data_IF_399703376370
#
_entry.id   IF_399703376370
#
_cell.length_a   1.000
_cell.length_b   1.000
_cell.length_c   1.000
_cell.angle_alpha   90.00
_cell.angle_beta   90.00
_cell.angle_gamma   90.00
#
_symmetry.space_group_name_H-M   'P 1'
#
loop_
_entity.id
_entity.type
_entity.pdbx_description
1 polymer ?
#
# COMPACT_ATOMS: atom_id res chain seq x y z
N UNK A 1 5.49 -23.40 -47.35
CA UNK A 1 4.18 -22.50 -46.88
C UNK A 1 4.39 -22.67 -44.92
N UNK A 2 5.09 -21.93 -44.23
CA UNK A 2 5.29 -21.83 -43.07
C UNK A 2 5.99 -20.31 -42.49
N UNK A 3 5.24 -19.55 -42.43
CA UNK A 3 5.41 -17.99 -41.24
C UNK A 3 4.26 -17.65 -41.18
N UNK A 4 3.59 -17.71 -40.08
CA UNK A 4 2.03 -17.36 -39.47
C UNK A 4 1.44 -17.65 -38.13
N UNK A 5 2.87 -18.07 -37.12
CA UNK A 5 2.73 -18.33 -35.65
C UNK A 5 3.52 -17.22 -34.34
N UNK A 6 4.13 -15.97 -34.88
CA UNK A 6 4.90 -15.10 -33.87
C UNK A 6 3.44 -13.86 -33.50
N UNK A 7 2.68 -13.66 -34.18
CA UNK A 7 1.66 -12.41 -33.58
C UNK A 7 0.53 -12.92 -32.42
N UNK A 8 0.58 -14.35 -32.28
CA UNK A 8 -0.07 -14.47 -31.30
C UNK A 8 0.35 -14.07 -29.28
N UNK A 9 1.70 -14.51 -29.35
CA UNK A 9 2.22 -14.36 -28.46
C UNK A 9 2.55 -12.88 -27.65
N UNK A 10 2.68 -11.96 -28.64
CA UNK A 10 2.60 -10.32 -28.47
C UNK A 10 1.39 -10.26 -27.95
N UNK A 11 0.27 -10.06 -28.18
CA UNK A 11 -1.06 -9.69 -27.71
C UNK A 11 -1.38 -10.37 -26.32
N UNK A 12 -1.12 -11.45 -25.58
CA UNK A 12 -1.67 -11.98 -24.54
C UNK A 12 -0.47 -11.31 -23.08
N UNK A 13 0.70 -10.61 -23.76
CA UNK A 13 1.63 -10.06 -22.84
C UNK A 13 1.10 -8.76 -22.37
N UNK A 14 0.41 -7.51 -23.47
CA UNK A 14 -0.19 -6.50 -23.59
C UNK A 14 -1.39 -6.95 -22.12
N UNK A 15 -2.48 -7.94 -22.69
CA UNK A 15 -3.59 -7.89 -21.81
C UNK A 15 -2.58 -8.04 -20.31
N UNK A 16 -2.06 -8.96 -19.56
CA UNK A 16 -1.49 -8.96 -18.44
C UNK A 16 -0.75 -8.18 -17.56
N UNK A 17 -0.48 -6.69 -18.31
CA UNK A 17 0.02 -5.85 -18.02
C UNK A 17 -1.12 -4.80 -17.43
N UNK A 18 -1.99 -4.74 -18.50
CA UNK A 18 -3.49 -3.54 -18.41
C UNK A 18 -4.15 -3.93 -17.48
N UNK A 19 -4.45 -5.54 -16.87
CA UNK A 19 -5.17 -5.51 -15.70
C UNK A 19 -4.66 -5.42 -13.86
N UNK A 20 -3.02 -5.58 -14.26
CA UNK A 20 -1.90 -5.24 -12.76
C UNK A 20 -2.67 -3.27 -12.18
N UNK A 21 -2.66 -2.58 -13.45
CA UNK A 21 -1.97 -1.12 -13.38
C UNK A 21 -3.77 -0.83 -13.06
N UNK A 22 -5.04 -1.49 -13.15
CA UNK A 22 -6.07 -1.17 -13.60
C UNK A 22 -6.36 -1.68 -11.93
N UNK A 23 -5.69 -2.28 -11.28
CA UNK A 23 -5.73 -3.19 -9.90
C UNK A 23 -5.32 -2.13 -8.74
N UNK A 24 -4.18 -1.30 -9.15
CA UNK A 24 -3.31 -0.67 -8.21
C UNK A 24 -4.18 0.65 -8.15
N UNK A 25 -4.52 1.37 -9.32
CA UNK A 25 -5.31 2.74 -9.79
C UNK A 25 -6.95 2.11 -8.79
N UNK A 26 -7.42 1.28 -8.81
CA UNK A 26 -8.58 1.31 -7.67
C UNK A 26 -8.54 1.40 -6.53
N UNK A 27 -7.24 1.38 -5.84
CA UNK A 27 -7.73 1.01 -4.33
C UNK A 27 -6.44 2.34 -3.66
N UNK A 28 -6.30 3.73 -5.03
CA UNK A 28 -5.25 4.31 -4.94
C UNK A 28 -3.50 3.87 -4.45
N UNK A 29 -3.48 2.67 -5.03
CA UNK A 29 -1.77 2.16 -4.85
C UNK A 29 -1.01 2.82 -6.06
N UNK A 30 0.35 2.73 -5.57
CA UNK A 30 1.10 3.26 -7.13
C UNK A 30 2.19 2.41 -7.01
N UNK A 31 2.75 2.18 -8.29
CA UNK A 31 3.75 1.86 -8.53
C UNK A 31 4.77 1.60 -7.40
N UNK A 32 5.15 3.07 -6.91
CA UNK A 32 6.02 3.51 -6.00
C UNK A 32 5.98 2.83 -5.01
N UNK A 33 3.89 2.99 -4.21
CA UNK A 33 3.83 2.32 -2.96
C UNK A 33 3.94 1.09 -3.22
N UNK A 34 4.15 0.23 -4.00
CA UNK A 34 4.49 -1.27 -4.34
C UNK A 34 5.84 -1.51 -3.85
N UNK A 35 6.73 -1.17 -4.76
CA UNK A 35 7.90 -0.71 -4.65
C UNK A 35 8.93 -0.52 -2.92
N UNK A 36 8.18 0.23 -2.97
CA UNK A 36 8.60 0.91 -1.27
C UNK A 36 8.17 -0.11 -0.18
N UNK A 37 7.11 -0.36 -0.02
CA UNK A 37 6.54 -1.40 1.11
C UNK A 37 6.23 -2.86 0.75
N UNK A 38 6.06 -3.11 -0.69
CA UNK A 38 6.55 -4.71 -0.57
C UNK A 38 7.81 -5.59 -0.02
N UNK A 39 9.26 -4.78 0.00
CA UNK A 39 10.45 -5.01 0.34
C UNK A 39 9.91 -5.10 2.19
N UNK A 40 9.13 -4.40 2.81
CA UNK A 40 8.94 -5.00 4.21
C UNK A 40 7.93 -5.94 4.64
N UNK A 41 6.82 -5.75 3.30
CA UNK A 41 6.12 -7.19 4.13
C UNK A 41 6.71 -8.29 3.39
N UNK A 42 7.97 -8.61 2.40
CA UNK A 42 8.22 -9.72 2.23
C UNK A 42 9.54 -10.10 3.59
N UNK A 43 10.15 -8.99 4.27
CA UNK A 43 10.54 -9.47 5.33
C UNK A 43 9.80 -10.12 6.48
N UNK A 44 8.52 -9.66 6.06
CA UNK A 44 7.57 -9.67 7.61
C UNK A 44 7.48 -10.97 7.24
N UNK A 45 6.96 -11.47 5.99
CA UNK A 45 6.14 -13.05 6.04
C UNK A 45 6.71 -13.70 5.18
N UNK A 46 8.29 -13.36 4.98
CA UNK A 46 9.07 -15.03 4.21
C UNK A 46 9.29 -14.54 3.11
N UNK A 47 10.49 -15.12 2.13
CA UNK A 47 10.83 -15.12 1.00
C UNK A 47 9.65 -16.16 -0.19
N UNK A 48 9.55 -17.53 1.00
CA UNK A 48 8.85 -18.32 0.25
C UNK A 48 7.08 -18.36 0.07
N UNK A 49 6.70 -17.43 1.80
CA UNK A 49 5.29 -17.18 1.79
C UNK A 49 5.07 -16.02 1.00
N UNK A 50 5.68 -15.32 0.47
CA UNK A 50 5.37 -13.83 0.21
C UNK A 50 4.63 -14.04 -1.34
N UNK A 51 5.54 -14.65 -2.09
CA UNK A 51 5.00 -15.08 -3.27
C UNK A 51 3.82 -15.45 -3.83
N UNK A 52 3.68 -16.70 -2.50
CA UNK A 52 2.39 -17.61 -2.14
C UNK A 52 1.30 -16.55 -1.91
N UNK A 53 1.40 -15.91 -0.78
CA UNK A 53 0.99 -14.79 -0.08
C UNK A 53 -0.02 -13.49 -1.23
N UNK A 54 1.02 -13.19 -2.29
CA UNK A 54 0.75 -12.51 -3.61
C UNK A 54 -0.58 -13.19 -3.91
N UNK A 55 -0.90 -14.61 -4.41
CA UNK A 55 -1.81 -15.20 -4.84
C UNK A 55 -2.62 -15.84 -4.13
N UNK A 56 -2.33 -16.48 -2.92
CA UNK A 56 -3.31 -17.16 -2.48
C UNK A 56 -3.96 -16.49 -1.33
N UNK A 57 -3.80 -15.12 -1.04
CA UNK A 57 -4.27 -14.51 0.28
C UNK A 57 -4.30 -12.91 -0.24
N UNK A 58 -4.55 -12.73 -1.57
CA UNK A 58 -4.54 -11.31 -2.21
C UNK A 58 -5.02 -10.00 -1.41
N UNK A 59 -6.70 -10.52 -0.93
CA UNK A 59 -7.25 -9.82 -0.02
C UNK A 59 -6.05 -9.03 1.10
N UNK A 60 -5.42 -9.58 2.15
CA UNK A 60 -4.66 -9.54 2.85
C UNK A 60 -3.37 -8.89 2.01
N UNK A 61 -3.17 -9.28 1.13
CA UNK A 61 -1.77 -8.77 0.59
C UNK A 61 -2.00 -7.47 0.20
N UNK A 62 -3.33 -6.83 -0.72
CA UNK A 62 -3.69 -5.80 -0.70
C UNK A 62 -3.52 -5.02 0.11
N UNK A 63 -4.65 -5.17 1.38
CA UNK A 63 -4.85 -4.99 2.20
C UNK A 63 -3.63 -4.23 3.32
N UNK A 64 -2.84 -5.34 3.59
CA UNK A 64 -1.14 -4.78 4.14
C UNK A 64 -0.62 -3.74 3.33
N UNK A 65 -1.04 -3.67 2.03
CA UNK A 65 -0.44 -2.51 0.85
C UNK A 65 -0.49 -1.66 1.18
N UNK A 66 -1.97 -1.31 1.21
CA UNK A 66 -2.71 -0.85 1.78
C UNK A 66 -2.77 0.28 3.15
N UNK A 67 -2.39 -0.63 3.65
CA UNK A 67 -2.53 -0.03 5.11
C UNK A 67 -0.77 0.80 5.25
N UNK A 68 0.17 0.11 4.70
CA UNK A 68 1.39 0.95 4.99
C UNK A 68 1.60 2.01 3.71
N UNK A 69 1.06 2.40 2.98
CA UNK A 69 0.84 3.40 2.05
C UNK A 69 -0.04 4.47 2.43
N UNK A 70 -1.21 4.04 2.18
CA UNK A 70 -2.54 4.76 2.10
C UNK A 70 -3.16 5.23 3.54
N UNK A 71 -3.06 4.67 4.52
CA UNK A 71 -3.53 4.76 5.77
C UNK A 71 -3.53 6.13 6.72
N UNK A 72 -2.01 6.65 6.46
CA UNK A 72 -1.86 7.92 6.92
C UNK A 72 -1.03 8.72 5.79
N UNK A 73 -0.70 9.87 6.18
CA UNK A 73 0.33 10.80 5.48
C UNK A 73 1.02 11.64 6.39
N UNK A 74 2.16 11.96 5.30
CA UNK A 74 2.67 13.22 6.42
C UNK A 74 2.68 14.80 6.31
N UNK A 75 2.41 15.51 7.58
CA UNK A 75 1.71 16.69 7.75
C UNK A 75 3.31 17.46 7.84
N UNK A 76 3.72 18.83 6.91
CA UNK A 76 5.01 19.11 6.72
C UNK A 76 5.11 20.02 7.67
N UNK A 77 6.38 20.75 8.36
CA UNK A 77 6.12 21.71 9.27
C UNK A 77 5.00 21.79 10.34
N UNK A 78 4.60 20.53 10.95
CA UNK A 78 3.72 20.88 11.59
C UNK A 78 4.29 21.52 13.40
N UNK A 79 5.43 21.27 13.84
CA UNK A 79 6.32 22.13 14.47
C UNK A 79 7.63 22.71 14.20
N UNK A 80 7.50 24.09 15.02
CA UNK A 80 8.60 24.90 15.12
C UNK A 80 9.97 24.25 14.49
N UNK A 81 10.39 23.26 15.29
CA UNK A 81 11.77 22.95 15.09
C UNK A 81 11.88 21.35 14.66
N UNK A 82 12.92 20.51 15.15
CA UNK A 82 13.09 19.28 14.48
C UNK A 82 13.58 19.11 13.10
N UNK A 83 13.64 17.99 12.83
CA UNK A 83 14.59 17.10 11.87
C UNK A 83 13.01 17.21 10.57
N UNK A 84 13.22 16.85 9.48
CA UNK A 84 12.25 16.24 8.28
C UNK A 84 12.35 14.48 8.49
N UNK A 85 11.04 14.28 8.58
CA UNK A 85 10.83 12.75 8.84
C UNK A 85 11.18 12.46 6.91
N UNK A 86 11.68 11.25 7.19
CA UNK A 86 12.15 10.29 6.05
C UNK A 86 10.54 9.53 6.36
N UNK A 87 9.75 9.08 4.85
CA UNK A 87 8.45 8.90 5.27
C UNK A 87 8.78 7.17 5.12
N UNK A 88 10.28 6.56 4.30
CA UNK A 88 10.47 5.31 3.83
C UNK A 88 10.72 4.18 5.20
N UNK A 89 10.91 5.04 6.45
CA UNK A 89 11.31 4.18 7.53
C UNK A 89 10.35 3.40 8.74
N UNK A 90 9.21 4.41 8.54
CA UNK A 90 7.94 4.42 8.99
C UNK A 90 7.30 2.95 9.18
N UNK A 91 6.94 2.74 10.03
CA UNK A 91 6.11 1.59 10.12
C UNK A 91 4.76 1.85 10.69
N UNK A 92 3.85 2.00 9.65
CA UNK A 92 2.82 2.81 10.43
C UNK A 92 1.93 1.81 11.45
N UNK A 93 2.05 0.56 11.56
CA UNK A 93 1.81 -0.61 12.28
C UNK A 93 1.62 -0.32 14.08
N UNK A 94 2.73 0.41 14.03
CA UNK A 94 3.52 0.83 15.53
C UNK A 94 2.32 1.98 15.71
N UNK A 95 1.91 2.77 15.00
CA UNK A 95 0.22 4.00 15.57
C UNK A 95 -1.01 3.30 15.47
N UNK A 96 -1.00 2.19 14.76
CA UNK A 96 -2.57 1.99 15.08
C UNK A 96 -3.75 2.01 16.39
N UNK A 97 -2.78 1.78 17.00
CA UNK A 97 -3.59 2.58 18.72
C UNK A 97 -3.82 3.84 18.63
N UNK A 98 -3.55 4.70 18.05
CA UNK A 98 -3.52 5.74 18.15
C UNK A 98 -4.87 6.16 17.14
N UNK A 99 -5.30 5.47 16.73
CA UNK A 99 -6.50 5.98 15.42
C UNK A 99 -7.60 6.15 16.28
N UNK A 100 -8.17 6.65 15.91
CA UNK A 100 -9.53 7.48 16.11
C UNK A 100 -10.65 7.14 15.23
N UNK A 101 -12.07 6.33 15.92
CA UNK A 101 -12.98 6.00 15.13
C UNK A 101 -13.27 6.98 13.82
N UNK A 102 -13.67 8.05 13.71
CA UNK A 102 -13.98 9.10 12.73
C UNK A 102 -13.87 10.21 12.09
N UNK A 103 -12.26 10.52 12.47
CA UNK A 103 -11.76 11.57 12.47
C UNK A 103 -10.00 11.11 12.35
N UNK A 104 -9.70 11.71 11.96
CA UNK A 104 -8.26 12.14 11.58
C UNK A 104 -7.32 12.34 13.27
N UNK A 105 -6.61 11.73 13.33
CA UNK A 105 -5.47 11.41 14.54
C UNK A 105 -3.97 11.97 14.37
N UNK A 106 -3.74 13.10 14.65
CA UNK A 106 -2.48 13.73 14.61
C UNK A 106 -1.43 13.28 15.41
N UNK A 107 -0.17 12.48 15.27
CA UNK A 107 0.60 11.75 15.70
C UNK A 107 2.50 12.63 15.88
N UNK A 108 2.36 13.98 16.71
CA UNK A 108 3.58 14.12 17.10
C UNK A 108 4.85 12.82 17.17
N UNK A 109 6.05 13.20 16.40
CA UNK A 109 6.87 11.89 16.46
C UNK A 109 7.94 12.96 17.34
N UNK A 110 8.72 12.74 18.35
CA UNK A 110 9.77 13.40 19.22
C UNK A 110 11.37 13.64 18.26
N UNK A 111 11.68 14.77 18.41
CA UNK A 111 12.31 15.70 17.65
C UNK A 111 12.24 15.69 16.03
N UNK A 112 10.70 15.62 15.54
CA UNK A 112 10.22 15.79 14.27
C UNK A 112 10.12 17.23 14.18
N UNK A 113 10.04 17.94 12.81
CA UNK A 113 9.09 18.88 12.75
C UNK A 113 7.97 18.55 12.00
N UNK A 114 7.52 17.26 11.72
CA UNK A 114 6.46 16.83 10.85
C UNK A 114 6.12 16.38 11.85
N UNK A 115 4.38 16.11 11.45
CA UNK A 115 3.35 14.87 11.79
C UNK A 115 2.75 14.10 10.98
N UNK A 116 2.71 12.71 11.85
CA UNK A 116 2.07 11.94 11.25
C UNK A 116 0.66 11.51 11.43
N UNK A 117 -0.20 12.25 10.38
CA UNK A 117 -1.54 11.92 9.82
C UNK A 117 -1.89 10.77 10.06
N UNK A 118 -2.96 9.85 10.90
CA UNK A 118 -3.65 9.19 10.86
C UNK A 118 -4.84 9.45 10.04
N UNK A 119 -5.42 8.72 9.24
CA UNK A 119 -6.88 8.46 8.86
C UNK A 119 -7.43 7.93 9.85
N UNK A 120 -9.02 7.99 9.41
CA UNK A 120 -9.83 7.63 10.67
C UNK A 120 -10.02 6.10 10.38
N UNK A 121 -10.45 5.89 11.92
CA UNK A 121 -10.69 3.58 11.03
C UNK A 121 -12.10 3.86 10.09
N UNK A 122 -12.95 4.23 10.37
CA UNK A 122 -14.15 4.26 9.19
C UNK A 122 -13.22 4.31 7.89
N UNK A 123 -12.68 5.44 7.61
CA UNK A 123 -11.55 5.32 5.92
C UNK A 123 -11.20 4.01 6.01
N UNK A 124 -10.22 3.64 6.82
CA UNK A 124 -9.37 2.30 6.86
C UNK A 124 -9.78 1.06 6.51
N UNK A 125 -11.54 0.93 7.31
CA UNK A 125 -12.48 -0.31 7.33
C UNK A 125 -13.24 -0.09 5.66
N UNK A 126 -13.74 1.10 5.52
CA UNK A 126 -13.74 1.33 4.16
C UNK A 126 -13.43 0.69 3.11
N UNK A 127 -11.48 1.29 3.03
CA UNK A 127 -11.13 0.56 2.05
C UNK A 127 -10.74 -0.50 2.09
N UNK A 128 -10.56 -1.05 3.53
CA UNK A 128 -10.50 -2.46 3.37
C UNK A 128 -11.76 -3.46 3.06
N UNK A 129 -13.29 -2.91 3.03
CA UNK A 129 -13.81 -3.66 2.47
C UNK A 129 -14.54 -3.64 1.22
N UNK A 130 -13.82 -2.27 0.62
CA UNK A 130 -13.42 -2.12 -0.80
C UNK A 130 -12.55 -2.92 -1.53
N UNK A 131 -11.34 -3.48 -0.82
CA UNK A 131 -10.65 -4.28 -1.18
C UNK A 131 -10.98 -5.89 -1.11
N UNK A 132 -11.79 -6.03 0.12
CA UNK A 132 -12.50 -7.23 0.04
C UNK A 132 -13.80 -7.49 -1.00
N UNK A 133 -14.28 -6.55 -1.32
CA UNK A 133 -15.18 -6.64 -2.56
C UNK A 133 -14.74 -6.67 -4.11
N UNK A 134 -13.79 -6.46 -4.19
CA UNK A 134 -13.26 -6.35 -5.51
C UNK A 134 -12.75 -7.82 -5.87
N UNK A 135 -11.99 -8.69 -4.32
CA UNK A 135 -11.79 -9.92 -4.85
C UNK A 135 -12.33 -11.08 -4.67
N UNK A 136 -14.17 -10.37 -4.39
CA UNK A 136 -15.00 -11.59 -4.25
C UNK A 136 -16.51 -11.45 -4.93
#
# INVERSE_FOLDING_TARGET
MKKFYWLSFLLIGLAMQTHSQNLFSEFGLTEEHVAMFSPYLHHTYGEVQFEAFKTNDQVRYYTELWVMSESFYVKRDAYPDGVTLDESIIDIRRFESYRLADQETTVPLEGFKDALILKSLSDVNQAKQKIYQYFH
#
